data_IF_749338037583
#
_entry.id   IF_749338037583
#
_cell.length_a   1.000
_cell.length_b   1.000
_cell.length_c   1.000
_cell.angle_alpha   90.00
_cell.angle_beta   90.00
_cell.angle_gamma   90.00
#
_symmetry.space_group_name_H-M   'P 1'
#
loop_
_entity.id
_entity.type
_entity.pdbx_description
1 polymer ?
#
# COMPACT_ATOMS: atom_id res chain seq x y z
N UNK A 1 -13.79 -26.71 -15.46
CA UNK A 1 -14.72 -27.28 -14.55
C UNK A 1 -14.46 -28.68 -13.68
N UNK A 2 -14.28 -29.42 -14.71
CA UNK A 2 -14.32 -30.82 -14.41
C UNK A 2 -12.58 -31.15 -13.52
N UNK A 3 -11.80 -30.28 -13.81
CA UNK A 3 -10.20 -30.74 -13.83
C UNK A 3 -9.94 -30.32 -12.11
N UNK A 4 -10.37 -29.19 -11.94
CA UNK A 4 -10.40 -28.69 -10.52
C UNK A 4 -11.25 -29.47 -9.14
N UNK A 5 -12.10 -30.03 -9.58
CA UNK A 5 -13.00 -30.64 -8.70
C UNK A 5 -12.28 -32.13 -8.62
N UNK A 6 -11.87 -32.36 -9.37
CA UNK A 6 -10.91 -33.65 -9.51
C UNK A 6 -9.40 -33.30 -8.49
N UNK A 7 -8.66 -32.59 -8.27
CA UNK A 7 -7.62 -31.83 -7.78
C UNK A 7 -8.39 -31.79 -6.30
N UNK A 8 -9.36 -31.12 -5.74
CA UNK A 8 -10.31 -30.63 -4.70
C UNK A 8 -10.31 -32.30 -4.11
N UNK A 9 -11.07 -33.11 -5.07
CA UNK A 9 -10.73 -34.48 -4.21
C UNK A 9 -9.97 -35.18 -3.96
N UNK A 10 -8.64 -35.04 -4.67
CA UNK A 10 -7.38 -35.43 -4.21
C UNK A 10 -7.14 -35.02 -3.12
N UNK A 11 -6.59 -33.65 -2.99
CA UNK A 11 -6.34 -32.98 -1.86
C UNK A 11 -7.05 -33.35 -0.55
N UNK A 12 -8.47 -33.82 -0.31
CA UNK A 12 -9.22 -34.28 0.84
C UNK A 12 -8.76 -35.60 1.05
N UNK A 13 -8.44 -36.56 0.19
CA UNK A 13 -7.80 -37.82 0.46
C UNK A 13 -6.49 -37.77 0.70
N UNK A 14 -5.65 -36.98 0.62
CA UNK A 14 -4.34 -36.97 0.96
C UNK A 14 -4.24 -36.23 2.45
N UNK A 15 -5.21 -35.25 2.84
CA UNK A 15 -5.25 -34.90 4.31
C UNK A 15 -5.62 -36.23 5.10
N UNK A 16 -5.92 -37.50 4.49
CA UNK A 16 -5.86 -38.47 5.54
C UNK A 16 -4.59 -38.96 5.86
N UNK A 17 -3.96 -38.99 4.70
CA UNK A 17 -2.73 -39.73 4.21
C UNK A 17 -1.16 -38.73 4.81
N UNK A 18 -1.29 -37.69 6.21
CA UNK A 18 -0.45 -37.20 6.17
C UNK A 18 0.76 -36.38 5.05
N UNK A 19 0.25 -35.52 3.90
CA UNK A 19 0.50 -34.77 3.89
C UNK A 19 1.17 -33.30 4.53
N UNK A 20 1.84 -32.96 4.27
CA UNK A 20 2.42 -31.85 5.23
C UNK A 20 1.54 -30.59 5.08
N UNK A 21 1.39 -29.55 5.56
CA UNK A 21 0.62 -28.53 5.07
C UNK A 21 1.63 -27.77 4.21
N UNK A 22 3.10 -27.81 4.58
CA UNK A 22 3.74 -27.10 3.47
C UNK A 22 3.71 -27.56 1.91
N UNK A 23 3.73 -28.93 2.03
CA UNK A 23 3.78 -29.34 0.86
C UNK A 23 2.60 -28.73 -0.11
N UNK A 24 1.81 -28.69 0.78
CA UNK A 24 0.23 -28.25 0.14
C UNK A 24 0.05 -26.95 -1.12
N UNK A 25 1.08 -26.09 0.90
CA UNK A 25 1.34 -24.88 0.59
C UNK A 25 2.20 -24.74 -0.87
N UNK A 26 3.49 -25.21 -0.96
CA UNK A 26 4.28 -25.22 -2.13
C UNK A 26 3.34 -25.73 -3.32
N UNK A 27 2.80 -26.72 -3.40
CA UNK A 27 1.97 -27.48 -4.59
C UNK A 27 1.05 -26.42 -4.83
N UNK A 28 0.59 -25.44 -4.38
CA UNK A 28 -0.61 -24.30 -4.31
C UNK A 28 0.46 -23.20 -5.09
N UNK A 29 1.45 -23.11 -4.36
CA UNK A 29 2.02 -21.65 -5.22
C UNK A 29 2.52 -22.11 -5.93
N UNK A 30 3.08 -23.24 -6.51
CA UNK A 30 4.02 -23.90 -8.12
C UNK A 30 2.79 -23.95 -9.12
N UNK A 31 1.59 -24.20 -9.06
CA UNK A 31 0.52 -23.49 -9.77
C UNK A 31 -0.32 -22.47 -9.70
N UNK A 32 0.23 -21.68 -9.03
CA UNK A 32 -0.08 -20.61 -9.07
C UNK A 32 -1.77 -20.33 -8.51
N UNK A 33 -2.22 -21.35 -7.59
CA UNK A 33 -3.48 -21.40 -7.10
C UNK A 33 -3.76 -20.43 -5.74
N UNK A 34 -2.60 -20.24 -5.41
CA UNK A 34 -3.14 -18.95 -4.15
C UNK A 34 -2.27 -17.43 -4.44
N UNK A 35 -1.72 -17.19 -6.23
CA UNK A 35 -1.20 -16.28 -6.17
C UNK A 35 -1.83 -14.96 -6.49
N UNK A 36 -1.91 -13.79 -6.26
CA UNK A 36 -2.50 -12.73 -5.86
C UNK A 36 -2.29 -11.61 -7.44
N UNK A 37 -0.79 -12.03 -8.22
CA UNK A 37 -0.21 -11.27 -9.31
C UNK A 37 0.88 -12.44 -9.81
N UNK A 38 1.42 -11.79 -11.31
CA UNK A 38 2.70 -12.57 -11.13
C UNK A 38 4.10 -12.06 -10.81
N UNK A 39 3.47 -11.12 -9.71
CA UNK A 39 4.73 -10.07 -8.77
C UNK A 39 4.85 -10.63 -7.70
N UNK A 40 4.07 -11.83 -7.22
CA UNK A 40 3.89 -11.80 -5.91
C UNK A 40 5.24 -12.33 -5.42
N UNK A 41 6.40 -12.77 -6.11
CA UNK A 41 7.66 -13.43 -5.23
C UNK A 41 8.41 -12.12 -5.52
N UNK A 42 8.89 -11.16 -6.26
CA UNK A 42 9.22 -10.10 -5.93
C UNK A 42 8.57 -9.25 -4.45
N UNK A 43 7.02 -9.02 -4.36
CA UNK A 43 6.91 -8.59 -3.65
C UNK A 43 7.24 -9.05 -2.00
N UNK A 44 7.04 -10.62 -2.13
CA UNK A 44 7.51 -11.11 -0.84
C UNK A 44 8.65 -11.02 -0.62
N UNK A 45 9.74 -10.92 -1.41
CA UNK A 45 11.04 -10.66 -1.29
C UNK A 45 11.37 -9.12 -0.12
N UNK A 46 10.67 -8.38 -1.24
CA UNK A 46 11.04 -6.93 -1.54
C UNK A 46 10.54 -6.46 0.35
N UNK A 47 9.45 -6.94 0.70
CA UNK A 47 8.36 -6.20 1.48
C UNK A 47 8.89 -7.14 2.76
N UNK A 48 9.74 -7.55 2.98
CA UNK A 48 10.40 -8.14 4.06
C UNK A 48 11.65 -7.16 4.94
N UNK A 49 11.72 -6.25 3.64
CA UNK A 49 12.85 -5.09 4.70
C UNK A 49 11.85 -4.49 5.46
N UNK A 50 10.24 -4.26 5.19
CA UNK A 50 9.62 -3.83 5.47
C UNK A 50 8.63 -4.04 6.90
N UNK A 51 8.80 -5.21 6.83
CA UNK A 51 7.85 -5.87 7.95
C UNK A 51 6.68 -5.91 7.92
N UNK A 52 6.29 -6.04 6.80
CA UNK A 52 5.10 -5.52 6.42
C UNK A 52 4.08 -6.86 5.77
N UNK A 53 3.12 -7.59 5.89
CA UNK A 53 2.39 -8.84 5.34
C UNK A 53 1.86 -7.99 3.75
N UNK A 54 2.97 -8.95 2.92
CA UNK A 54 3.16 -8.97 1.42
C UNK A 54 1.69 -8.11 0.91
N UNK A 55 0.67 -8.99 1.12
CA UNK A 55 -0.77 -8.71 0.85
C UNK A 55 -1.03 -7.21 0.84
N UNK A 56 -0.71 -6.62 1.90
CA UNK A 56 -0.66 -5.03 2.40
C UNK A 56 0.15 -4.29 0.87
N UNK A 57 1.38 -4.40 0.44
CA UNK A 57 2.09 -4.16 -0.67
C UNK A 57 1.42 -4.77 -2.04
N UNK A 58 0.93 -5.40 -2.03
CA UNK A 58 0.26 -6.12 -2.96
C UNK A 58 -1.31 -5.37 -3.24
N UNK A 59 -1.92 -5.31 -2.33
CA UNK A 59 -2.84 -4.15 -2.25
C UNK A 59 -2.72 -2.62 -2.63
N UNK A 60 -1.37 -1.98 -2.74
CA UNK A 60 -0.71 -1.20 -2.67
C UNK A 60 -1.04 -0.84 -4.65
N UNK A 61 0.10 -1.74 -4.61
CA UNK A 61 0.30 -1.99 -6.17
C UNK A 61 -1.24 -2.13 -7.09
N UNK A 62 -2.20 -2.89 -6.42
CA UNK A 62 -3.03 -2.87 -7.09
C UNK A 62 -4.14 -1.81 -7.43
N UNK A 63 -3.86 -0.71 -6.55
CA UNK A 63 -4.90 0.34 -6.30
C UNK A 63 -3.81 1.29 -7.28
N UNK A 64 -2.38 1.26 -7.64
CA UNK A 64 -1.81 2.52 -8.24
C UNK A 64 -1.86 2.23 -9.76
N UNK A 65 -1.86 0.72 -10.04
CA UNK A 65 -1.53 0.32 -11.41
C UNK A 65 -2.18 -1.34 -11.69
N UNK A 66 -3.35 -1.51 -10.74
CA UNK A 66 -4.02 -3.00 -11.46
C UNK A 66 -2.72 -4.13 -11.76
N UNK A 67 -1.75 -3.92 -11.27
CA UNK A 67 -0.05 -5.07 -11.67
C UNK A 67 0.28 -4.49 -13.32
N UNK A 68 -0.40 -3.46 -13.83
CA UNK A 68 0.06 -2.86 -14.96
C UNK A 68 1.59 -2.50 -15.32
N UNK A 69 2.16 -2.98 -15.43
CA UNK A 69 3.66 -2.45 -15.60
C UNK A 69 4.11 -0.88 -16.65
N UNK A 70 3.07 -0.93 -17.28
CA UNK A 70 3.00 -0.07 -18.53
C UNK A 70 1.84 1.12 -18.12
N UNK A 71 1.57 1.43 -16.85
CA UNK A 71 0.73 2.18 -16.33
C UNK A 71 1.35 3.39 -16.45
N UNK A 72 0.35 4.64 -17.28
CA UNK A 72 0.59 6.02 -17.45
C UNK A 72 -0.54 6.86 -16.92
N UNK A 73 0.10 7.41 -15.63
CA UNK A 73 -1.70 8.32 -15.60
C UNK A 73 -1.56 9.72 -15.79
N UNK A 74 -2.25 9.93 -16.21
CA UNK A 74 -3.13 11.78 -16.70
C UNK A 74 -1.69 12.76 -15.78
N UNK A 75 -1.03 12.57 -15.09
CA UNK A 75 -0.70 13.64 -14.26
C UNK A 75 1.45 13.19 -14.36
N UNK A 76 0.98 11.93 -15.28
CA UNK A 76 2.44 11.58 -15.78
C UNK A 76 3.16 10.68 -15.02
N UNK A 77 2.69 9.89 -13.46
CA UNK A 77 2.86 8.58 -13.08
C UNK A 77 3.04 7.25 -13.35
N UNK A 78 4.02 6.57 -13.44
CA UNK A 78 4.57 5.32 -14.23
C UNK A 78 4.81 4.28 -13.54
N UNK A 79 4.56 3.20 -14.45
CA UNK A 79 4.75 1.65 -13.52
C UNK A 79 3.85 1.22 -12.88
N UNK A 80 4.08 -0.01 -12.28
CA UNK A 80 3.56 -0.62 -11.04
C UNK A 80 3.23 -0.14 -10.02
N UNK A 81 3.95 0.99 -9.35
CA UNK A 81 4.11 1.99 -8.18
C UNK A 81 3.48 3.56 -8.18
N UNK A 82 3.41 3.32 -10.05
CA UNK A 82 2.81 5.31 -10.28
C UNK A 82 3.73 5.98 -9.69
N UNK A 83 5.38 5.60 -9.58
CA UNK A 83 5.78 6.81 -9.40
C UNK A 83 6.00 7.91 -10.47
N UNK A 84 5.39 9.28 -9.55
CA UNK A 84 5.93 10.56 -10.40
C UNK A 84 7.88 10.72 -10.43
N UNK A 85 7.72 11.39 -11.91
CA UNK A 85 9.68 11.53 -12.34
C UNK A 85 10.65 11.46 -11.15
N UNK A 86 9.81 12.99 -10.68
CA UNK A 86 11.01 13.39 -8.99
C UNK A 86 11.33 11.86 -8.28
N UNK A 87 10.04 11.85 -7.31
CA UNK A 87 10.21 10.42 -7.33
C UNK A 87 10.59 9.21 -7.56
N UNK A 88 10.74 9.03 -8.73
CA UNK A 88 11.36 7.67 -9.27
C UNK A 88 12.70 8.00 -9.34
N UNK A 89 13.29 9.44 -9.02
CA UNK A 89 15.01 9.90 -9.54
C UNK A 89 15.07 9.88 -8.25
N UNK A 90 14.98 10.38 -7.21
CA UNK A 90 14.35 10.45 -5.65
C UNK A 90 14.94 8.93 -5.43
N UNK A 91 14.45 7.98 -5.59
CA UNK A 91 14.29 6.44 -5.57
C UNK A 91 15.31 5.86 -5.99
N UNK A 92 16.64 6.35 -6.90
CA UNK A 92 16.88 5.87 -7.69
C UNK A 92 16.59 5.55 -9.40
N UNK A 93 15.35 5.69 -9.55
CA UNK A 93 14.74 5.44 -10.72
C UNK A 93 15.12 6.10 -11.78
N UNK A 94 15.91 5.77 -12.94
CA UNK A 94 16.18 6.58 -13.64
C UNK A 94 15.60 6.16 -15.82
N UNK A 95 14.77 7.25 -16.10
CA UNK A 95 14.36 7.00 -17.40
C UNK A 95 13.12 5.75 -17.68
N UNK A 96 13.54 4.61 -17.81
CA UNK A 96 12.57 3.32 -18.11
C UNK A 96 12.38 2.67 -17.18
N UNK A 97 13.36 2.44 -16.51
CA UNK A 97 13.43 1.69 -15.21
C UNK A 97 12.53 1.70 -14.44
N UNK A 98 12.03 2.83 -13.92
CA UNK A 98 10.11 2.92 -13.24
C UNK A 98 9.45 1.48 -13.92
N UNK A 99 9.54 1.21 -15.07
CA UNK A 99 8.72 0.38 -15.76
C UNK A 99 9.04 -1.16 -15.28
N UNK A 100 10.47 -1.29 -15.11
CA UNK A 100 11.08 -2.65 -14.17
C UNK A 100 10.56 -3.18 -13.18
N UNK A 101 9.58 -3.92 -13.34
CA UNK A 101 8.73 -4.59 -11.97
C UNK A 101 9.74 -4.78 -11.14
N UNK A 102 10.82 -5.53 -10.74
CA UNK A 102 11.77 -5.61 -9.99
C UNK A 102 12.25 -4.35 -9.05
N UNK A 103 12.57 -3.28 -10.10
CA UNK A 103 13.48 -2.17 -9.71
C UNK A 103 12.21 -1.29 -9.07
N UNK A 104 11.24 -1.04 -9.68
CA UNK A 104 9.70 -0.27 -9.00
C UNK A 104 9.30 -1.01 -7.76
N UNK A 105 9.10 -1.99 -7.60
CA UNK A 105 8.61 -2.89 -6.07
C UNK A 105 9.79 -2.39 -5.43
N UNK A 106 10.88 -2.76 -5.53
CA UNK A 106 11.85 -2.16 -4.87
C UNK A 106 12.31 -1.16 -4.24
N UNK A 107 12.03 -0.06 -4.84
CA UNK A 107 12.10 1.59 -4.49
C UNK A 107 10.83 1.77 -3.83
N UNK A 108 9.64 1.45 -4.19
CA UNK A 108 8.23 1.10 -3.56
C UNK A 108 8.47 0.85 -1.93
N UNK A 109 9.27 0.13 -1.53
CA UNK A 109 9.44 -0.50 -0.17
C UNK A 109 10.55 0.42 0.23
N UNK A 110 11.52 1.04 -0.32
CA UNK A 110 12.53 2.14 0.23
C UNK A 110 11.52 3.74 0.20
N UNK A 111 10.74 3.94 -0.65
CA UNK A 111 9.71 4.79 -0.09
C UNK A 111 9.11 4.51 0.86
N UNK A 112 8.02 3.41 1.28
CA UNK A 112 7.67 3.13 2.59
C UNK A 112 8.69 3.23 3.60
N UNK A 113 9.60 2.64 3.57
CA UNK A 113 10.34 2.91 4.31
C UNK A 113 10.38 4.07 5.07
N UNK A 114 10.99 5.10 3.92
CA UNK A 114 11.20 6.29 4.31
C UNK A 114 10.02 6.93 4.88
N UNK A 115 8.92 6.82 4.64
CA UNK A 115 7.78 7.08 5.00
C UNK A 115 7.28 6.53 6.60
N UNK A 116 7.76 5.01 7.09
CA UNK A 116 7.43 4.87 8.28
C UNK A 116 8.29 5.68 9.34
N UNK A 117 9.49 5.58 8.37
CA UNK A 117 10.47 7.11 9.55
C UNK A 117 10.02 8.24 9.90
N UNK A 118 8.89 8.80 8.95
CA UNK A 118 8.16 9.84 9.12
C UNK A 118 7.25 10.18 10.03
N UNK A 119 6.66 8.73 10.53
CA UNK A 119 5.32 8.48 11.12
C UNK A 119 5.91 7.57 12.33
N UNK A 120 6.87 7.73 12.85
CA UNK A 120 7.30 6.85 13.65
C UNK A 120 7.08 7.15 14.71
N UNK A 121 6.84 8.26 15.62
CA UNK A 121 5.75 8.68 16.43
C UNK A 121 4.73 8.23 16.95
N UNK A 122 4.08 7.41 15.65
CA UNK A 122 3.03 6.32 15.86
C UNK A 122 3.12 4.96 16.26
N UNK A 123 2.84 5.03 17.61
CA UNK A 123 3.11 3.83 18.37
C UNK A 123 2.64 2.38 17.44
N UNK A 124 1.04 2.95 17.42
CA UNK A 124 0.22 1.45 17.12
C UNK A 124 0.20 1.85 14.82
N UNK A 125 1.11 -0.11 15.41
CA UNK A 125 1.20 -0.63 13.99
C UNK A 125 0.52 -0.13 12.59
N UNK A 126 -1.40 -0.53 13.43
CA UNK A 126 -1.94 -0.17 12.06
C UNK A 126 -2.42 0.78 11.37
N UNK A 127 -2.48 2.12 12.79
CA UNK A 127 -2.72 3.39 12.83
C UNK A 127 -1.18 4.19 11.40
N UNK A 128 -0.54 3.96 11.97
CA UNK A 128 1.09 4.19 10.96
C UNK A 128 1.10 3.94 9.84
N UNK A 129 0.75 2.18 9.80
CA UNK A 129 0.42 2.49 8.48
C UNK A 129 -0.80 3.09 7.65
N UNK A 130 -1.91 3.93 8.05
CA UNK A 130 -2.70 4.57 7.15
C UNK A 130 -2.09 6.14 6.96
N UNK A 131 -1.11 6.44 7.61
CA UNK A 131 -0.46 7.67 7.50
C UNK A 131 0.44 7.68 6.77
N UNK A 132 1.44 6.35 6.70
CA UNK A 132 2.64 6.07 5.51
C UNK A 132 1.73 6.12 4.24
N UNK A 133 0.39 5.05 4.06
CA UNK A 133 -0.55 5.21 2.90
C UNK A 133 -0.71 6.79 2.56
N UNK A 134 -1.35 7.11 3.42
CA UNK A 134 -1.68 8.93 3.18
C UNK A 134 -0.76 9.85 2.62
N UNK A 135 0.85 9.63 3.13
CA UNK A 135 1.89 10.37 3.06
C UNK A 135 1.98 9.87 1.80
N UNK A 136 2.24 8.21 0.89
CA UNK A 136 2.54 7.93 -0.41
C UNK A 136 1.98 8.50 -1.40
N UNK A 137 0.44 8.86 -1.21
CA UNK A 137 -0.30 9.53 -2.27
C UNK A 137 -0.28 10.72 -2.08
N UNK A 138 0.00 11.16 -0.77
CA UNK A 138 -0.27 13.05 -0.64
C UNK A 138 1.01 13.64 -0.71
N UNK A 139 1.90 12.78 -0.35
CA UNK A 139 3.13 13.56 0.26
C UNK A 139 3.16 13.62 2.00
N UNK A 140 3.89 13.52 2.73
CA UNK A 140 3.87 13.51 3.93
C UNK A 140 3.39 14.84 4.66
N UNK A 141 3.82 15.69 3.65
CA UNK A 141 3.83 17.61 4.26
C UNK A 141 2.38 17.75 4.31
N UNK A 142 1.23 17.43 3.53
CA UNK A 142 -0.31 17.81 3.98
C UNK A 142 -0.62 16.58 5.13
N UNK A 143 -0.26 15.61 5.35
CA UNK A 143 -0.55 14.48 6.82
C UNK A 143 -0.14 14.97 7.48
N UNK A 144 1.69 15.86 7.32
CA UNK A 144 1.59 16.87 8.98
C UNK A 144 0.81 18.25 9.49
N UNK A 145 0.42 18.49 8.12
CA UNK A 145 -0.59 19.48 8.23
C UNK A 145 -1.90 19.55 8.85
N UNK A 146 -2.53 18.39 8.44
CA UNK A 146 -3.63 17.45 8.94
C UNK A 146 -3.70 17.00 10.22
N UNK A 147 -2.34 16.30 10.73
CA UNK A 147 -1.64 16.19 12.27
C UNK A 147 -1.58 17.29 12.96
N UNK A 148 -1.11 18.11 12.86
CA UNK A 148 -1.20 19.96 13.41
C UNK A 148 -2.31 20.07 13.73
N UNK A 149 -3.17 20.30 12.57
CA UNK A 149 -4.31 20.75 12.84
C UNK A 149 -4.90 20.00 14.11
N UNK A 150 -5.11 18.68 14.14
CA UNK A 150 -6.08 17.67 14.88
C UNK A 150 -5.54 18.19 16.41
N UNK A 151 -4.13 17.97 16.61
CA UNK A 151 -3.48 18.56 17.82
C UNK A 151 -4.11 19.64 18.27
N UNK A 152 -4.01 20.74 17.26
CA UNK A 152 -4.41 22.09 17.56
C UNK A 152 -5.90 22.14 18.19
N UNK A 153 -6.87 21.27 17.57
CA UNK A 153 -8.43 21.29 17.71
C UNK A 153 -8.81 20.46 18.53
N UNK A 154 -7.64 19.55 19.27
CA UNK A 154 -7.78 18.71 20.56
C UNK A 154 -8.41 17.31 19.80
N UNK A 155 -8.47 16.66 18.57
CA UNK A 155 -8.25 15.70 18.58
C UNK A 155 -6.68 15.16 18.38
N UNK A 156 -6.83 13.64 18.64
CA UNK A 156 -5.61 12.66 18.63
C UNK A 156 -4.72 12.98 17.35
N UNK A 157 -3.49 13.74 17.02
CA UNK A 157 -2.71 13.51 15.98
C UNK A 157 -2.16 12.19 15.77
N UNK A 158 -2.27 10.88 16.45
CA UNK A 158 -1.94 9.95 16.29
C UNK A 158 -3.17 8.90 15.36
N UNK A 159 -4.26 9.21 15.33
CA UNK A 159 -5.24 8.38 15.03
C UNK A 159 -5.58 9.02 13.66
N UNK A 160 -5.80 8.05 12.63
CA UNK A 160 -6.34 8.55 11.47
C UNK A 160 -7.60 8.45 11.35
N UNK A 161 -8.90 7.53 12.12
CA UNK A 161 -9.98 7.05 11.50
C UNK A 161 -10.68 8.14 12.33
N UNK A 162 -11.86 9.11 11.74
CA UNK A 162 -12.41 10.06 12.79
C UNK A 162 -11.57 11.24 13.51
N UNK A 163 -10.41 11.36 13.20
CA UNK A 163 -9.37 12.14 13.45
C UNK A 163 -8.83 13.11 12.29
N UNK A 164 -7.46 12.61 11.96
CA UNK A 164 -6.77 12.80 11.33
C UNK A 164 -7.15 12.95 9.58
N UNK A 165 -7.94 12.26 9.12
CA UNK A 165 -8.58 12.12 8.08
C UNK A 165 -9.52 13.07 8.17
N UNK A 166 -10.50 13.55 9.06
CA UNK A 166 -10.88 15.04 8.83
C UNK A 166 -10.38 16.31 8.50
N UNK A 167 -9.20 15.70 9.42
CA UNK A 167 -8.40 17.67 8.89
C UNK A 167 -7.83 17.34 7.52
N UNK A 168 -7.04 16.54 7.27
CA UNK A 168 -7.00 16.19 5.76
C UNK A 168 -7.84 16.43 4.84
N UNK A 169 -9.42 16.28 4.90
CA UNK A 169 -10.02 16.85 4.11
C UNK A 169 -10.83 18.61 4.23
N UNK A 170 -10.31 18.56 5.43
CA UNK A 170 -10.24 20.57 5.84
C UNK A 170 -9.24 21.23 5.02
N UNK A 171 -7.97 21.22 4.81
CA UNK A 171 -7.32 21.40 3.99
C UNK A 171 -7.59 21.88 2.71
N UNK A 172 -8.84 21.61 2.56
CA UNK A 172 -9.30 22.48 1.14
C UNK A 172 -9.87 24.22 1.24
N UNK A 173 -10.47 24.23 2.71
CA UNK A 173 -10.88 25.27 3.48
C UNK A 173 -9.88 26.36 3.63
N UNK A 174 -10.16 27.48 3.28
CA UNK A 174 -9.02 28.65 3.56
C UNK A 174 -8.53 28.77 4.67
N UNK A 175 -9.65 28.47 5.88
CA UNK A 175 -10.01 28.75 7.00
C UNK A 175 -8.72 28.07 7.96
N UNK A 176 -8.36 26.50 6.94
CA UNK A 176 -7.52 25.50 8.04
C UNK A 176 -6.18 25.34 6.80
N UNK A 177 -6.13 25.43 5.67
CA UNK A 177 -4.74 25.22 4.98
C UNK A 177 -4.01 26.38 5.25
N UNK A 178 -4.69 28.14 5.81
CA UNK A 178 -3.86 29.00 6.08
C UNK A 178 -3.73 29.37 7.24
N UNK A 179 -4.17 28.26 7.99
CA UNK A 179 -3.75 28.26 9.61
C UNK A 179 -2.00 28.06 9.95
N UNK A 180 -2.06 29.13 10.79
CA UNK A 180 -0.34 28.93 12.04
C UNK A 180 0.35 27.71 11.64
N UNK A 181 -0.43 26.03 12.08
CA UNK A 181 0.05 25.46 11.94
C UNK A 181 0.62 24.39 10.47
N UNK A 182 0.01 25.21 9.86
CA UNK A 182 0.06 24.64 8.29
C UNK A 182 1.26 25.16 7.74
N UNK A 183 1.76 24.03 6.80
CA UNK A 183 3.01 24.50 6.16
C UNK A 183 3.24 24.67 4.74
N UNK A 184 1.95 23.42 4.60
CA UNK A 184 2.33 22.92 2.74
C UNK A 184 0.66 23.85 2.08
N UNK A 185 0.16 24.75 2.75
CA UNK A 185 -1.13 24.78 1.96
C UNK A 185 -2.27 24.06 0.97
N UNK A 186 -3.13 24.68 0.54
CA UNK A 186 -3.99 23.91 0.30
C UNK A 186 -4.18 22.43 -0.42
N UNK A 187 -5.11 21.99 -0.45
CA UNK A 187 -4.95 20.69 -0.25
C UNK A 187 -6.08 19.85 -0.60
N UNK A 188 -6.58 18.83 -1.80
CA UNK A 188 -8.18 18.17 -1.79
C UNK A 188 -7.78 17.01 -0.90
N UNK A 189 -8.12 16.69 0.28
CA UNK A 189 -7.47 15.35 1.00
C UNK A 189 -8.47 14.37 0.33
N UNK A 190 -9.46 14.38 -0.47
CA UNK A 190 -10.62 13.41 -0.77
C UNK A 190 -10.33 12.07 -1.17
N UNK A 191 -9.20 12.42 -2.25
CA UNK A 191 -8.60 11.36 -3.42
C UNK A 191 -7.68 10.50 -2.11
N UNK A 192 -7.25 10.92 -1.56
CA UNK A 192 -6.11 10.41 -0.64
C UNK A 192 -6.65 9.68 0.42
N UNK A 193 -8.00 10.27 1.27
CA UNK A 193 -8.82 9.72 2.58
C UNK A 193 -9.09 8.40 1.60
N UNK A 194 -9.97 8.02 0.53
CA UNK A 194 -10.63 7.19 -0.22
C UNK A 194 -8.87 6.31 -0.67
N UNK A 195 -8.21 6.63 -1.09
CA UNK A 195 -7.20 5.64 -1.61
C UNK A 195 -6.91 4.48 0.00
N UNK A 196 -6.79 5.13 1.10
CA UNK A 196 -6.11 4.52 2.28
C UNK A 196 -7.22 3.49 2.58
N UNK A 197 -8.86 3.72 2.26
CA UNK A 197 -9.40 2.72 2.52
C UNK A 197 -9.76 1.99 1.69
N UNK A 198 -9.42 2.58 0.06
CA UNK A 198 -9.54 1.34 -1.05
C UNK A 198 -8.19 0.27 -0.50
N UNK A 199 -6.85 0.62 -0.18
CA UNK A 199 -5.87 -0.10 0.01
C UNK A 199 -6.28 -0.87 0.79
N UNK A 200 -6.99 -0.61 2.33
CA UNK A 200 -7.22 -1.78 3.26
C UNK A 200 -8.43 -2.75 2.63
N UNK A 201 -9.27 -2.06 1.87
CA UNK A 201 -10.37 -3.16 1.63
C UNK A 201 -9.59 -4.10 0.39
N UNK A 202 -8.76 -3.78 -0.50
CA UNK A 202 -8.04 -4.70 -1.11
C UNK A 202 -7.19 -5.85 -0.19
N UNK A 203 -6.73 -5.12 0.79
CA UNK A 203 -5.94 -5.62 1.62
C UNK A 203 -6.76 -6.93 2.75
N UNK A 204 -7.44 -6.33 2.66
CA UNK A 204 -9.19 -7.58 3.28
C UNK A 204 -9.18 -8.75 2.76
N UNK A 205 -9.36 -8.29 1.35
CA UNK A 205 -9.93 -9.03 0.61
C UNK A 205 -9.39 -10.43 -0.09
N UNK A 206 -7.00 -9.92 -0.18
CA UNK A 206 -6.19 -10.61 0.09
C UNK A 206 -6.21 -11.56 1.16
N UNK A 207 -6.44 -10.89 2.06
CA UNK A 207 -6.65 -12.51 3.62
C UNK A 207 -7.59 -12.80 4.00
N UNK A 208 -8.68 -12.09 3.13
CA UNK A 208 -10.41 -13.40 3.42
C UNK A 208 -10.05 -14.46 2.43
N UNK A 209 -9.58 -14.22 1.19
CA UNK A 209 -9.53 -15.29 0.46
C UNK A 209 -8.26 -16.18 0.52
N UNK A 210 -7.71 -17.57 1.04
CA UNK A 210 -6.66 -18.39 1.21
C UNK A 210 -6.20 -18.27 -0.25
N UNK A 211 -5.33 -17.39 -0.54
CA UNK A 211 -4.72 -17.29 -1.98
C UNK A 211 -3.41 -18.07 -1.51
#
# INVERSE_FOLDING_TARGET
>A
MFVVLLLCLNICVCNNNGVSQDFINEYLDEYNLTSVSQYDKIIKREVRKLGWDWRMMASIVWNESRFNVDAISSQGARGLMQFMPRTAERFGLEGDEVLNPALSIEAGVEYLMFLERRFDEIADRDERIKFVLAGYNAGPGHVRDAMALAEKYGDNPHVWDGSVEKWLLALQESKYYRDEVCKHGFFRGRHTVRYVKNVFKKYHEYTTYKY
#
